data_IF_792562555462
#
_entry.id   IF_792562555462
#
_cell.length_a   1.000
_cell.length_b   1.000
_cell.length_c   1.000
_cell.angle_alpha   90.00
_cell.angle_beta   90.00
_cell.angle_gamma   90.00
#
_symmetry.space_group_name_H-M   'P 1'
#
loop_
_entity.id
_entity.type
_entity.pdbx_description
1 polymer ?
#
# COMPACT_ATOMS: atom_id res chain seq x y z
N UNK A 1 -30.88 -21.60 -69.38
CA UNK A 1 -31.46 -22.57 -67.85
C UNK A 1 -30.01 -23.00 -67.11
N UNK A 2 -29.44 -22.54 -66.60
CA UNK A 2 -29.37 -22.68 -64.83
C UNK A 2 -28.55 -23.84 -64.88
N UNK A 3 -27.45 -24.17 -64.18
CA UNK A 3 -26.69 -22.97 -63.04
C UNK A 3 -25.53 -23.32 -62.33
N UNK A 4 -24.78 -22.08 -61.79
CA UNK A 4 -23.43 -22.38 -60.99
C UNK A 4 -24.12 -23.17 -59.86
N UNK A 5 -22.95 -23.97 -58.99
CA UNK A 5 -22.80 -24.65 -57.43
C UNK A 5 -21.43 -24.03 -57.13
N UNK A 6 -21.37 -23.69 -56.16
CA UNK A 6 -20.70 -23.14 -55.54
C UNK A 6 -19.77 -23.94 -54.62
N UNK A 7 -18.55 -23.02 -54.48
CA UNK A 7 -17.40 -23.43 -54.02
C UNK A 7 -17.01 -23.18 -52.44
N UNK A 8 -16.82 -23.92 -51.40
CA UNK A 8 -16.92 -23.83 -50.47
C UNK A 8 -16.04 -23.05 -49.44
N UNK A 9 -16.87 -21.96 -49.07
CA UNK A 9 -15.99 -20.98 -47.96
C UNK A 9 -15.82 -21.15 -46.64
N UNK A 10 -15.92 -22.58 -46.38
CA UNK A 10 -15.94 -22.37 -44.54
C UNK A 10 -14.92 -22.60 -44.13
N UNK A 11 -13.50 -22.63 -44.49
CA UNK A 11 -12.49 -22.61 -43.86
C UNK A 11 -11.68 -21.61 -43.21
N UNK A 12 -12.12 -20.83 -44.10
CA UNK A 12 -10.90 -19.16 -44.30
C UNK A 12 -11.71 -18.32 -42.84
N UNK A 13 -13.10 -18.71 -42.52
CA UNK A 13 -13.95 -18.11 -42.10
C UNK A 13 -13.65 -18.14 -40.16
N UNK A 14 -13.28 -19.48 -40.10
CA UNK A 14 -12.89 -19.86 -38.61
C UNK A 14 -11.56 -19.64 -38.35
N UNK A 15 -10.62 -19.83 -39.36
CA UNK A 15 -9.04 -19.02 -39.42
C UNK A 15 -9.05 -17.68 -38.80
N UNK A 16 -9.69 -17.03 -39.20
CA UNK A 16 -9.74 -15.47 -39.25
C UNK A 16 -10.74 -15.39 -37.48
N UNK A 17 -11.80 -15.93 -37.39
CA UNK A 17 -12.18 -15.72 -36.02
C UNK A 17 -11.54 -15.83 -34.63
N UNK A 18 -10.54 -16.76 -35.13
CA UNK A 18 -10.21 -17.50 -33.85
C UNK A 18 -8.73 -16.63 -33.93
N UNK A 19 -8.23 -15.93 -35.11
CA UNK A 19 -7.49 -14.90 -34.81
C UNK A 19 -7.77 -13.48 -34.27
N UNK A 20 -8.93 -13.04 -34.49
CA UNK A 20 -9.57 -12.05 -34.08
C UNK A 20 -9.52 -12.27 -31.96
N UNK A 21 -10.68 -13.36 -31.98
CA UNK A 21 -10.48 -13.71 -30.23
C UNK A 21 -9.07 -13.77 -29.58
N UNK A 22 -8.05 -13.86 -30.41
CA UNK A 22 -7.14 -14.04 -29.64
C UNK A 22 -6.33 -12.81 -29.21
N UNK A 23 -6.45 -12.07 -29.96
CA UNK A 23 -5.97 -10.43 -30.27
C UNK A 23 -6.69 -9.42 -29.40
N UNK A 24 -8.11 -9.84 -29.23
CA UNK A 24 -8.90 -9.14 -28.36
C UNK A 24 -8.43 -10.05 -26.75
N UNK A 25 -8.17 -10.83 -26.47
CA UNK A 25 -8.03 -11.41 -25.62
C UNK A 25 -6.64 -11.07 -24.56
N UNK A 26 -5.59 -10.96 -25.64
CA UNK A 26 -4.43 -10.66 -25.11
C UNK A 26 -4.13 -9.45 -24.11
N UNK A 27 -4.35 -8.48 -24.72
CA UNK A 27 -4.62 -7.17 -23.80
C UNK A 27 -4.63 -7.32 -22.39
N UNK A 28 -5.68 -8.46 -22.12
CA UNK A 28 -6.95 -8.91 -20.68
C UNK A 28 -5.73 -9.37 -19.74
N UNK A 29 -4.90 -10.64 -20.56
CA UNK A 29 -3.81 -11.07 -19.87
C UNK A 29 -2.53 -10.90 -19.27
N UNK A 30 -2.52 -9.79 -19.99
CA UNK A 30 -1.32 -9.11 -19.83
C UNK A 30 -1.12 -7.62 -18.77
N UNK A 31 -2.40 -7.47 -17.93
CA UNK A 31 -2.69 -6.66 -16.65
C UNK A 31 -3.19 -7.42 -15.80
N UNK A 32 -3.07 -8.85 -15.65
CA UNK A 32 -2.75 -9.61 -14.68
C UNK A 32 -1.41 -10.32 -13.73
N UNK A 33 -0.58 -9.34 -14.68
CA UNK A 33 0.61 -9.59 -14.08
C UNK A 33 1.62 -8.91 -12.77
N UNK A 34 0.89 -7.51 -12.72
CA UNK A 34 1.44 -5.79 -12.17
C UNK A 34 1.13 -5.88 -10.59
N UNK A 35 0.86 -6.91 -9.95
CA UNK A 35 1.02 -6.80 -8.53
C UNK A 35 2.49 -6.15 -8.06
N UNK A 36 2.50 -4.90 -8.29
CA UNK A 36 3.96 -4.51 -7.45
C UNK A 36 3.58 -4.62 -5.82
N UNK A 37 4.88 -4.95 -5.09
CA UNK A 37 4.85 -5.21 -4.29
C UNK A 37 4.83 -3.80 -3.48
N UNK A 38 3.56 -3.55 -2.44
CA UNK A 38 3.47 -2.17 -1.91
C UNK A 38 4.89 -2.01 -1.21
N UNK A 39 5.56 -1.52 -0.94
CA UNK A 39 6.49 -0.85 -0.09
C UNK A 39 6.31 -0.84 1.36
N UNK A 40 6.14 -1.64 2.42
CA UNK A 40 5.78 -1.74 4.12
C UNK A 40 5.91 -0.50 4.30
N UNK A 41 4.91 0.23 4.83
CA UNK A 41 5.23 1.61 5.97
C UNK A 41 4.30 1.82 6.54
N UNK A 42 5.12 2.52 7.76
CA UNK A 42 4.38 2.75 9.21
C UNK A 42 4.34 4.77 9.29
N UNK A 43 3.38 4.69 9.97
CA UNK A 43 3.52 6.47 10.38
C UNK A 43 3.81 6.75 11.80
N UNK A 44 5.07 6.81 12.28
CA UNK A 44 5.09 7.13 14.11
C UNK A 44 4.75 8.98 14.41
N UNK A 45 3.92 9.02 15.07
CA UNK A 45 3.10 10.60 15.53
C UNK A 45 4.31 10.53 16.97
N UNK A 46 5.45 11.87 16.47
CA UNK A 46 6.04 11.88 17.99
C UNK A 46 5.98 13.30 18.35
N UNK A 47 6.94 13.62 19.00
CA UNK A 47 7.41 14.94 19.88
C UNK A 47 8.17 15.83 18.91
N UNK A 48 8.19 17.03 18.45
CA UNK A 48 8.99 17.96 18.13
C UNK A 48 10.48 17.69 18.27
N UNK A 49 10.71 17.98 20.03
CA UNK A 49 11.37 17.70 20.80
C UNK A 49 12.46 16.53 20.74
N UNK A 50 12.08 15.26 20.23
CA UNK A 50 12.70 13.65 19.91
C UNK A 50 12.67 13.80 18.57
N UNK A 51 12.35 14.15 17.71
CA UNK A 51 12.82 14.55 16.15
C UNK A 51 13.60 15.46 15.96
N UNK A 52 13.85 16.78 16.35
CA UNK A 52 14.70 17.38 16.62
C UNK A 52 16.48 16.72 17.45
N UNK A 53 15.89 15.92 18.28
CA UNK A 53 17.34 15.61 19.08
C UNK A 53 18.27 14.64 18.01
N UNK A 54 17.74 14.24 16.91
CA UNK A 54 18.25 13.09 15.90
C UNK A 54 18.08 11.95 16.26
N UNK A 55 17.22 11.46 17.11
CA UNK A 55 16.72 10.07 17.70
C UNK A 55 16.52 9.04 16.33
N UNK A 56 15.73 10.08 15.35
CA UNK A 56 14.83 8.87 14.67
C UNK A 56 15.91 8.97 13.69
N UNK A 57 16.62 9.83 12.88
CA UNK A 57 17.67 9.79 11.72
C UNK A 57 18.74 8.83 12.38
N UNK A 58 18.87 8.32 13.51
CA UNK A 58 19.88 7.43 13.65
C UNK A 58 19.30 5.79 14.16
N UNK A 59 18.10 5.62 14.72
CA UNK A 59 17.52 4.31 14.84
C UNK A 59 16.88 3.85 13.72
N UNK A 60 16.25 4.64 12.63
CA UNK A 60 15.27 4.14 11.83
C UNK A 60 16.00 4.02 10.18
N UNK A 61 17.11 4.21 10.15
CA UNK A 61 17.60 3.70 9.02
C UNK A 61 18.12 2.15 9.37
N UNK A 62 18.43 1.57 10.42
CA UNK A 62 18.99 0.61 11.19
C UNK A 62 17.36 0.06 11.08
N UNK A 63 16.77 0.38 11.28
CA UNK A 63 15.42 -0.37 11.79
C UNK A 63 15.32 -0.78 9.77
N UNK A 64 15.23 0.06 9.15
CA UNK A 64 14.31 0.24 7.71
C UNK A 64 15.23 -0.84 7.08
N UNK A 65 16.35 -0.90 7.71
CA UNK A 65 17.25 -2.12 6.90
C UNK A 65 16.91 -3.52 7.33
N UNK A 66 17.04 -4.05 8.88
CA UNK A 66 16.26 -4.64 8.52
C UNK A 66 15.31 -5.24 8.63
N UNK A 67 14.11 -4.62 8.51
CA UNK A 67 12.99 -4.83 8.25
C UNK A 67 11.96 -4.47 6.84
N UNK A 68 12.74 -3.83 5.91
CA UNK A 68 12.41 -3.66 4.85
C UNK A 68 11.09 -2.86 5.18
N UNK A 69 10.96 -2.16 6.50
CA UNK A 69 9.50 -1.02 6.57
C UNK A 69 9.96 0.45 6.44
N UNK A 70 9.19 1.06 5.51
CA UNK A 70 9.84 2.61 5.38
C UNK A 70 8.99 3.03 6.96
N UNK A 71 9.33 3.89 7.72
CA UNK A 71 8.83 5.08 8.33
C UNK A 71 8.59 6.65 8.13
N UNK A 72 7.40 6.90 8.27
CA UNK A 72 7.31 8.30 7.95
C UNK A 72 7.04 8.73 9.62
N UNK A 73 7.87 9.51 9.96
CA UNK A 73 7.40 10.75 11.34
C UNK A 73 7.11 11.66 11.25
N UNK A 74 5.59 11.74 12.06
CA UNK A 74 5.12 13.27 12.08
C UNK A 74 5.38 13.91 13.43
N UNK A 75 6.53 14.78 13.24
CA UNK A 75 6.42 15.46 14.61
C UNK A 75 5.49 16.89 14.98
N UNK A 76 4.87 16.91 16.39
CA UNK A 76 3.98 17.39 17.10
C UNK A 76 3.81 17.65 18.51
N UNK A 77 2.99 18.37 18.73
CA UNK A 77 3.04 18.31 20.18
C UNK A 77 2.96 16.92 20.57
N UNK A 78 3.01 16.99 22.16
CA UNK A 78 2.46 15.34 22.97
C UNK A 78 0.70 14.97 22.62
N UNK A 79 0.34 16.38 23.21
CA UNK A 79 -1.38 16.37 22.82
C UNK A 79 -1.82 15.96 21.72
N UNK A 80 -0.84 16.92 20.45
CA UNK A 80 -1.42 16.66 19.24
C UNK A 80 -1.20 15.12 18.57
N UNK A 81 -0.18 14.31 19.00
CA UNK A 81 0.34 13.22 18.38
C UNK A 81 -0.73 12.33 19.14
N UNK A 82 -0.79 12.39 20.13
CA UNK A 82 -1.98 11.35 21.29
C UNK A 82 -3.30 12.08 20.11
N UNK A 83 -3.87 12.91 19.71
CA UNK A 83 -4.89 13.02 19.39
C UNK A 83 -4.53 12.54 18.02
N UNK A 84 -3.63 12.44 17.14
CA UNK A 84 -3.56 11.46 16.01
C UNK A 84 -3.54 10.53 15.83
N UNK A 85 -3.28 9.67 16.97
CA UNK A 85 -3.22 8.16 17.58
C UNK A 85 -4.66 8.14 17.82
N UNK A 86 -5.24 8.72 18.76
CA UNK A 86 -6.69 8.53 18.79
C UNK A 86 -7.93 8.20 17.36
N UNK A 87 -7.37 8.86 16.47
CA UNK A 87 -8.43 9.35 15.19
C UNK A 87 -7.58 7.72 14.18
N UNK A 88 -6.47 7.13 14.48
CA UNK A 88 -6.04 6.45 13.79
C UNK A 88 -5.49 6.73 12.69
N UNK A 89 -5.05 7.59 12.82
CA UNK A 89 -4.14 8.66 11.48
C UNK A 89 -2.33 8.31 11.67
N UNK A 90 -1.98 7.97 12.70
CA UNK A 90 -0.47 7.10 12.60
C UNK A 90 -0.77 5.38 13.38
N UNK A 91 0.17 4.84 12.96
CA UNK A 91 0.47 3.42 13.47
C UNK A 91 0.71 3.43 14.90
N UNK A 92 1.74 4.44 15.36
CA UNK A 92 2.63 4.25 16.72
C UNK A 92 2.55 5.62 16.84
N UNK A 93 2.30 6.27 18.15
CA UNK A 93 2.57 7.21 18.98
C UNK A 93 3.87 7.06 19.87
N UNK A 94 4.58 8.06 20.23
CA UNK A 94 5.58 7.76 20.46
C UNK A 94 5.91 9.42 21.38
N UNK A 95 5.81 9.28 22.54
CA UNK A 95 5.80 10.57 23.54
C UNK A 95 6.45 10.20 24.76
N UNK A 96 6.91 11.50 24.99
CA UNK A 96 7.71 11.11 26.37
C UNK A 96 7.36 12.12 27.74
N UNK A 97 5.77 11.68 27.94
CA UNK A 97 4.88 11.93 28.68
C UNK A 97 4.26 10.65 29.20
N UNK A 98 4.78 10.37 30.32
CA UNK A 98 4.19 8.78 30.75
C UNK A 98 2.49 8.87 31.16
N UNK A 99 2.14 9.94 32.19
CA UNK A 99 0.91 10.66 32.67
C UNK A 99 -0.14 10.43 31.22
N UNK A 100 0.40 11.24 30.27
CA UNK A 100 -0.64 11.24 28.56
C UNK A 100 -0.41 9.31 28.11
N UNK A 101 0.37 9.44 28.16
CA UNK A 101 0.24 7.72 27.46
C UNK A 101 -0.23 6.80 28.39
N UNK A 102 -0.45 6.86 29.92
CA UNK A 102 -1.09 5.87 30.41
C UNK A 102 -2.65 6.38 30.38
N UNK A 103 -3.19 7.46 30.33
CA UNK A 103 -4.87 7.97 29.97
C UNK A 103 -4.76 6.97 28.66
N UNK A 104 -3.93 7.28 27.96
CA UNK A 104 -4.11 7.15 26.75
C UNK A 104 -4.73 5.51 26.17
N UNK A 105 -4.04 4.64 27.26
CA UNK A 105 -4.01 3.36 26.75
C UNK A 105 -5.06 3.04 28.18
N UNK A 106 -5.63 4.05 28.90
CA UNK A 106 -6.98 3.61 29.74
C UNK A 106 -7.92 3.88 28.97
N UNK A 107 -8.37 4.81 28.24
CA UNK A 107 -9.20 5.25 26.81
C UNK A 107 -9.48 4.00 26.10
N UNK A 108 -8.57 3.25 26.07
CA UNK A 108 -8.74 2.14 25.00
C UNK A 108 -8.29 2.09 23.32
N UNK A 109 -7.41 3.50 23.60
CA UNK A 109 -6.94 3.68 22.13
C UNK A 109 -5.57 3.21 22.07
N UNK A 110 -4.93 2.52 22.57
CA UNK A 110 -3.68 1.56 22.81
C UNK A 110 -3.67 0.31 22.45
N UNK A 111 -3.28 -0.87 21.38
CA UNK A 111 -3.96 -1.87 21.03
C UNK A 111 -2.67 -2.63 22.30
N UNK A 112 -1.26 -2.45 21.84
CA UNK A 112 0.15 -2.64 22.55
C UNK A 112 1.05 -1.55 22.84
N UNK A 113 2.15 -1.78 23.70
CA UNK A 113 2.78 -1.22 24.25
C UNK A 113 4.41 -1.63 24.07
#
# INVERSE_FOLDING_TARGET
>A
MTGAAAMPRRRCLFRAALATLALLTAPLVASLGAAQAQQRSITVASTTSTEQSGLFGHILPAFTQATGIQVRVVALGTGQALDVGRRGDADVVFVHDRAAEEKFIAEGFATRR
#
